data_IF_716691497699
#
_entry.id   IF_716691497699
#
_cell.length_a   1.000
_cell.length_b   1.000
_cell.length_c   1.000
_cell.angle_alpha   90.00
_cell.angle_beta   90.00
_cell.angle_gamma   90.00
#
_symmetry.space_group_name_H-M   'P 1'
#
loop_
_entity.id
_entity.type
_entity.pdbx_description
1 polymer ?
#
# COMPACT_ATOMS: atom_id res chain seq x y z
N UNK A 1 6.56 -22.63 18.32
CA UNK A 1 6.97 -21.15 17.61
C UNK A 1 7.47 -21.91 16.05
N UNK A 2 7.15 -20.96 14.95
CA UNK A 2 7.75 -21.21 13.97
C UNK A 2 9.19 -20.57 13.60
N UNK A 3 10.31 -21.38 13.21
CA UNK A 3 11.31 -20.46 13.28
C UNK A 3 11.28 -19.36 12.44
N UNK A 4 12.37 -18.29 12.46
CA UNK A 4 12.38 -17.42 11.98
C UNK A 4 12.44 -17.69 9.61
N UNK A 5 13.08 -19.15 9.75
CA UNK A 5 12.95 -19.33 8.52
C UNK A 5 11.92 -19.55 8.15
N UNK A 6 10.74 -20.00 8.53
CA UNK A 6 9.46 -20.15 8.03
C UNK A 6 8.17 -19.51 7.75
N UNK A 7 8.65 -17.78 8.62
CA UNK A 7 7.99 -17.03 8.47
C UNK A 7 7.87 -16.02 7.03
N UNK A 8 6.41 -16.06 6.41
CA UNK A 8 6.55 -14.71 5.28
C UNK A 8 7.26 -13.89 5.35
N UNK A 9 8.27 -13.94 4.26
CA UNK A 9 9.26 -12.54 3.71
C UNK A 9 8.87 -11.51 4.50
N UNK A 10 7.37 -10.88 4.30
CA UNK A 10 6.98 -9.58 4.68
C UNK A 10 7.46 -9.47 6.68
N UNK A 11 7.16 -10.55 7.21
CA UNK A 11 7.03 -10.31 8.57
C UNK A 11 8.63 -10.77 8.59
N UNK A 12 9.39 -11.68 7.96
CA UNK A 12 10.85 -11.81 8.54
C UNK A 12 11.43 -10.45 8.54
N UNK A 13 11.00 -10.09 7.25
CA UNK A 13 12.00 -8.63 6.69
C UNK A 13 11.08 -7.15 6.96
N UNK A 14 10.48 -7.12 8.02
CA UNK A 14 9.84 -6.58 8.80
C UNK A 14 10.81 -5.56 9.67
N UNK A 15 10.72 -4.10 9.41
CA UNK A 15 11.88 -3.44 10.35
C UNK A 15 11.67 -3.45 11.90
N UNK A 16 12.76 -3.43 12.38
CA UNK A 16 12.74 -3.55 13.95
C UNK A 16 13.17 -2.34 14.37
N UNK A 17 13.57 -1.58 14.11
CA UNK A 17 13.80 -0.32 14.57
C UNK A 17 13.65 0.85 13.43
N UNK A 18 13.59 2.27 13.87
CA UNK A 18 13.23 2.91 13.01
C UNK A 18 14.43 3.63 11.93
N UNK A 19 15.34 3.20 11.69
CA UNK A 19 16.22 3.28 11.24
C UNK A 19 16.57 2.40 10.05
N UNK A 20 16.18 0.70 10.13
CA UNK A 20 15.61 0.19 9.03
C UNK A 20 14.06 0.49 8.51
N UNK A 21 13.81 1.43 8.79
CA UNK A 21 11.92 1.89 8.15
C UNK A 21 12.73 2.26 6.50
N UNK A 22 12.71 2.10 5.41
CA UNK A 22 12.60 2.19 3.91
C UNK A 22 12.35 3.75 3.44
N UNK A 23 12.67 4.70 3.14
CA UNK A 23 11.90 5.73 2.02
C UNK A 23 11.18 6.79 3.20
N UNK A 24 11.42 7.24 4.38
CA UNK A 24 10.42 7.81 5.48
C UNK A 24 11.60 8.97 5.89
N UNK A 25 12.81 9.30 6.31
CA UNK A 25 13.60 9.48 6.79
C UNK A 25 13.52 10.71 7.81
N UNK A 26 12.73 11.64 7.27
CA UNK A 26 12.50 12.79 7.59
C UNK A 26 11.20 12.66 8.62
N UNK A 27 10.30 11.23 8.40
CA UNK A 27 9.53 10.56 9.96
C UNK A 27 10.16 10.30 10.79
N UNK A 28 11.11 9.25 10.39
CA UNK A 28 11.70 8.21 11.20
C UNK A 28 12.84 9.28 12.08
N UNK A 29 13.40 9.99 11.80
CA UNK A 29 14.37 11.29 11.92
C UNK A 29 13.65 11.93 13.25
N UNK A 30 12.20 12.65 12.91
CA UNK A 30 11.52 13.13 14.08
C UNK A 30 11.00 12.31 14.77
N UNK A 31 10.47 11.13 14.88
CA UNK A 31 10.06 9.96 15.65
C UNK A 31 11.41 9.20 16.64
N UNK A 32 12.80 9.63 16.54
CA UNK A 32 13.51 9.30 17.06
C UNK A 32 13.85 10.03 18.28
N UNK A 33 13.43 11.64 17.81
CA UNK A 33 13.96 12.65 18.66
C UNK A 33 12.82 12.58 20.09
N UNK A 34 11.58 11.55 19.16
CA UNK A 34 10.50 11.64 20.33
C UNK A 34 10.81 10.40 21.63
N UNK A 35 11.88 9.28 20.86
CA UNK A 35 12.05 8.62 21.44
C UNK A 35 13.55 9.06 22.90
N UNK A 36 14.45 9.45 22.13
CA UNK A 36 15.42 10.25 23.14
C UNK A 36 15.01 11.27 24.06
N UNK A 37 13.74 11.77 23.72
CA UNK A 37 13.04 12.89 24.75
C UNK A 37 12.61 12.20 25.95
N UNK A 38 12.17 10.74 25.76
CA UNK A 38 11.20 9.79 26.50
C UNK A 38 9.78 10.59 26.51
N UNK A 39 9.72 11.40 25.39
CA UNK A 39 7.90 12.20 25.43
C UNK A 39 8.01 12.10 23.74
N UNK A 40 6.47 11.56 23.63
CA UNK A 40 5.62 11.25 22.59
C UNK A 40 3.86 12.23 22.03
N UNK A 41 3.52 12.70 21.91
CA UNK A 41 2.01 13.42 21.57
C UNK A 41 1.44 12.08 21.05
N UNK A 42 0.07 12.54 20.64
CA UNK A 42 -0.74 10.96 19.79
C UNK A 42 -0.20 11.56 17.98
N UNK A 43 0.06 10.45 17.61
CA UNK A 43 0.55 10.69 16.40
C UNK A 43 -1.03 10.07 15.26
N UNK A 44 -1.11 10.44 14.11
CA UNK A 44 -1.67 9.46 12.89
C UNK A 44 -0.80 9.74 12.24
N UNK A 45 -0.64 8.45 11.46
CA UNK A 45 0.08 7.99 10.07
C UNK A 45 -1.26 7.59 9.16
N UNK A 46 -0.79 8.59 7.59
CA UNK A 46 -1.79 8.51 7.13
C UNK A 46 -0.62 8.16 5.47
N UNK A 47 -1.34 7.70 4.68
CA UNK A 47 -0.74 7.48 3.37
C UNK A 47 -1.54 5.75 2.95
N UNK A 48 -0.95 5.80 1.43
CA UNK A 48 -1.18 3.71 0.57
C UNK A 48 -1.09 3.17 1.81
N UNK A 49 -1.73 1.94 1.60
CA UNK A 49 -0.93 0.94 1.86
C UNK A 49 0.18 0.39 1.38
N UNK A 50 1.04 -0.61 2.31
CA UNK A 50 2.42 -1.36 2.15
C UNK A 50 3.72 -0.42 1.92
N UNK A 51 3.39 1.57 2.56
CA UNK A 51 4.62 2.32 2.60
C UNK A 51 5.67 2.18 4.05
N UNK A 52 5.15 1.55 5.02
CA UNK A 52 5.90 1.20 6.22
C UNK A 52 5.24 1.49 7.81
N UNK A 53 3.72 2.42 7.10
CA UNK A 53 3.35 2.77 8.57
C UNK A 53 2.97 2.22 9.84
N UNK A 54 2.59 0.50 9.75
CA UNK A 54 2.69 -0.48 10.98
C UNK A 54 3.65 -0.71 11.22
N UNK A 55 4.95 -1.08 10.67
CA UNK A 55 6.05 -1.42 10.44
C UNK A 55 6.68 -0.25 11.39
N UNK A 56 6.38 1.08 10.89
CA UNK A 56 7.27 1.88 12.01
C UNK A 56 6.35 1.92 13.62
N UNK A 57 5.53 2.27 13.40
CA UNK A 57 4.47 2.23 14.67
C UNK A 57 5.35 1.15 15.75
N UNK A 58 5.38 -0.31 15.01
CA UNK A 58 5.55 -1.51 15.81
C UNK A 58 7.39 -0.90 16.42
N UNK A 59 7.94 -0.42 15.00
CA UNK A 59 9.65 0.14 15.53
C UNK A 59 9.73 1.13 16.71
N UNK A 60 8.81 2.20 15.88
CA UNK A 60 8.76 2.95 17.68
C UNK A 60 8.43 2.42 18.63
N UNK A 61 7.70 1.74 19.21
CA UNK A 61 7.07 1.39 20.29
C UNK A 61 8.48 0.05 20.94
N UNK A 62 8.57 -0.78 19.75
CA UNK A 62 9.94 -1.59 20.48
C UNK A 62 11.36 -0.39 21.02
N UNK A 63 11.62 0.25 20.37
CA UNK A 63 12.77 1.66 20.84
C UNK A 63 12.17 1.88 22.19
N UNK A 64 10.97 2.86 22.20
CA UNK A 64 10.71 2.70 23.37
C UNK A 64 11.07 2.15 24.84
N UNK A 65 10.02 1.09 24.47
CA UNK A 65 9.84 0.19 25.36
C UNK A 65 10.60 -1.19 25.23
N UNK A 66 11.68 -1.46 24.63
CA UNK A 66 12.71 -2.35 24.81
C UNK A 66 12.12 -3.52 24.88
N UNK A 67 12.75 -4.19 26.14
CA UNK A 67 11.90 -5.63 26.76
C UNK A 67 10.76 -5.39 27.45
N UNK A 68 10.22 -4.22 27.86
CA UNK A 68 8.87 -3.90 28.06
C UNK A 68 7.71 -4.40 26.91
N UNK A 69 8.12 -4.16 25.38
CA UNK A 69 7.15 -3.80 24.48
C UNK A 69 5.97 -4.52 25.16
N UNK A 70 5.91 -5.89 24.74
CA UNK A 70 4.68 -6.52 25.05
C UNK A 70 3.57 -6.27 26.00
N UNK A 71 3.85 -5.69 27.12
CA UNK A 71 3.03 -4.96 28.35
C UNK A 71 2.93 -3.59 27.98
N UNK A 72 4.02 -2.85 27.21
CA UNK A 72 2.87 -1.51 26.86
C UNK A 72 2.95 -1.22 25.48
N UNK A 73 2.20 -1.96 24.52
CA UNK A 73 2.11 -1.84 23.44
C UNK A 73 1.20 -2.51 23.21
N UNK A 74 -0.54 -2.08 22.96
CA UNK A 74 -1.05 -2.93 21.91
C UNK A 74 -1.65 -2.35 20.54
N UNK A 75 -1.64 -3.80 20.09
CA UNK A 75 -1.76 -3.90 18.39
C UNK A 75 -2.92 -3.67 17.98
N UNK A 76 -4.88 -3.13 17.26
CA UNK A 76 -5.12 -3.17 17.40
C UNK A 76 -5.78 -3.09 15.57
N UNK A 77 -6.26 -3.88 14.77
CA UNK A 77 -7.01 -3.50 14.02
C UNK A 77 -8.55 -3.24 13.66
N UNK A 78 -8.50 -2.02 13.15
CA UNK A 78 -9.93 -1.40 13.55
C UNK A 78 -10.86 -1.78 12.29
N UNK A 79 -10.04 -2.59 11.20
CA UNK A 79 -11.30 -3.12 9.85
C UNK A 79 -12.02 -4.44 10.59
N UNK A 80 -11.19 -5.49 11.51
CA UNK A 80 -11.54 -6.56 12.28
C UNK A 80 -12.73 -6.36 12.93
N UNK A 81 -12.68 -4.85 13.74
CA UNK A 81 -13.50 -4.76 15.20
C UNK A 81 -14.07 -2.98 14.90
N UNK A 82 -14.43 -2.88 13.90
CA UNK A 82 -15.19 -1.49 13.36
C UNK A 82 -16.10 -1.36 14.41
N UNK A 83 -16.62 -1.54 15.64
CA UNK A 83 -17.54 -1.09 16.59
C UNK A 83 -16.72 -0.37 17.78
N UNK A 84 -18.31 0.38 17.88
CA UNK A 84 -17.61 1.01 19.29
C UNK A 84 -17.48 0.54 20.53
N UNK A 85 -17.56 -0.83 20.42
CA UNK A 85 -17.37 -1.67 21.80
C UNK A 85 -15.82 -2.32 21.96
N UNK A 86 -15.03 -2.35 21.23
CA UNK A 86 -13.42 -2.25 21.01
C UNK A 86 -12.89 -1.25 21.91
N UNK A 87 -13.68 -0.09 21.41
CA UNK A 87 -13.13 1.47 21.69
C UNK A 87 -13.93 1.51 23.64
N UNK A 88 -14.52 0.85 23.64
CA UNK A 88 -15.09 0.64 24.81
C UNK A 88 -14.41 0.06 26.00
N UNK A 89 -14.22 -1.18 25.57
CA UNK A 89 -14.00 -2.76 26.24
C UNK A 89 -12.19 -2.61 26.46
N UNK A 90 -11.49 -3.00 24.92
CA UNK A 90 -10.34 -3.60 24.94
C UNK A 90 -9.22 -2.26 24.87
N UNK A 91 -9.67 -1.41 24.14
CA UNK A 91 -8.69 -0.14 24.30
C UNK A 91 -9.14 0.45 25.76
N UNK A 92 -9.96 0.66 26.35
CA UNK A 92 -10.00 1.36 27.98
C UNK A 92 -9.82 0.66 28.62
N UNK A 93 -9.85 -0.54 28.61
CA UNK A 93 -9.42 -1.44 29.88
C UNK A 93 -7.70 -1.87 29.37
N UNK A 94 -7.21 -1.29 28.62
CA UNK A 94 -5.58 -1.65 28.64
C UNK A 94 -5.16 0.39 28.94
N UNK A 95 -6.19 1.33 28.70
CA UNK A 95 -5.36 2.52 28.85
C UNK A 95 -5.40 2.91 30.53
N UNK A 96 -6.46 2.55 31.02
CA UNK A 96 -6.96 2.47 32.57
C UNK A 96 -5.23 1.92 33.21
N UNK A 97 -4.86 0.85 32.81
CA UNK A 97 -3.72 0.54 33.67
C UNK A 97 -2.43 1.28 33.64
N UNK A 98 -1.41 1.48 34.49
CA UNK A 98 0.01 2.57 34.68
C UNK A 98 0.47 1.39 33.43
N UNK A 99 1.80 2.51 32.63
CA UNK A 99 2.97 1.55 31.93
C UNK A 99 3.46 0.83 33.31
N UNK A 100 4.22 -0.47 32.70
CA UNK A 100 5.67 -1.02 33.21
C UNK A 100 6.76 -0.20 32.56
N UNK A 101 7.60 0.19 33.97
CA UNK A 101 8.68 1.15 34.23
C UNK A 101 8.80 2.39 33.09
N UNK A 102 7.43 2.66 32.40
CA UNK A 102 7.51 3.65 31.50
C UNK A 102 6.19 5.19 31.80
N UNK A 103 6.84 6.10 31.31
CA UNK A 103 5.47 7.00 31.76
C UNK A 103 3.74 7.02 31.36
N UNK A 104 4.13 6.11 29.83
CA UNK A 104 3.11 6.08 29.23
C UNK A 104 3.14 4.48 28.52
N UNK A 105 1.71 4.04 27.90
CA UNK A 105 1.68 2.62 26.96
C UNK A 105 1.59 3.46 25.67
N UNK A 106 1.66 2.55 24.59
CA UNK A 106 0.96 2.97 23.31
C UNK A 106 0.30 2.19 23.13
N UNK A 107 -0.99 3.16 22.36
CA UNK A 107 -2.22 1.73 21.89
C UNK A 107 -1.79 2.58 20.19
N UNK A 108 -2.18 0.95 19.16
CA UNK A 108 -1.88 1.38 18.15
C UNK A 108 -3.16 0.86 17.31
N UNK A 109 -3.43 1.98 16.56
CA UNK A 109 -5.02 1.62 16.21
C UNK A 109 -4.55 1.23 14.48
N UNK A 110 -4.27 0.35 13.90
CA UNK A 110 -4.30 0.45 12.02
C UNK A 110 -5.69 0.34 11.40
N UNK A 111 -5.99 0.62 10.32
CA UNK A 111 -6.61 0.61 9.42
C UNK A 111 -8.17 1.86 10.38
N UNK A 112 -7.55 2.73 10.93
CA UNK A 112 -7.96 3.53 11.85
C UNK A 112 -9.88 4.38 10.73
N UNK A 113 -9.21 4.61 9.62
CA UNK A 113 -10.54 5.34 8.76
C UNK A 113 -11.41 4.23 8.61
N UNK A 114 -11.60 2.90 9.41
CA UNK A 114 -12.68 1.89 9.18
C UNK A 114 -13.42 2.20 10.49
N UNK A 115 -12.87 2.71 11.20
CA UNK A 115 -13.61 3.02 12.28
C UNK A 115 -15.35 4.00 12.05
N UNK A 116 -16.19 3.04 12.74
CA UNK A 116 -17.20 3.65 12.44
C UNK A 116 -17.53 5.21 13.49
N UNK A 117 -18.63 6.24 12.87
CA UNK A 117 -18.34 7.79 13.30
C UNK A 117 -18.16 7.18 15.04
N UNK A 118 -19.79 6.70 15.52
CA UNK A 118 -19.93 6.44 16.75
C UNK A 118 -18.36 5.89 17.39
N UNK A 119 -17.35 4.62 16.99
CA UNK A 119 -16.21 4.50 17.60
C UNK A 119 -15.76 5.74 17.36
N UNK A 120 -15.18 6.46 16.50
CA UNK A 120 -14.45 7.33 16.86
C UNK A 120 -14.91 8.75 18.07
N UNK A 121 -15.88 9.00 17.84
CA UNK A 121 -16.58 9.59 18.88
C UNK A 121 -16.70 8.80 20.25
N UNK A 122 -16.44 7.69 20.50
CA UNK A 122 -15.96 7.50 22.09
C UNK A 122 -14.14 7.09 22.21
N UNK A 123 -13.47 7.22 21.24
CA UNK A 123 -12.43 7.15 20.48
C UNK A 123 -11.77 8.42 21.33
N UNK A 124 -12.22 9.50 20.72
CA UNK A 124 -11.57 10.77 20.97
C UNK A 124 -11.89 11.19 22.41
N UNK A 125 -12.97 10.12 22.87
CA UNK A 125 -13.60 10.41 24.62
C UNK A 125 -12.08 9.91 25.75
N UNK A 126 -11.98 9.11 24.75
CA UNK A 126 -11.20 8.43 25.25
C UNK A 126 -9.39 8.87 25.48
N UNK A 127 -8.96 9.21 24.37
CA UNK A 127 -7.58 9.87 24.44
C UNK A 127 -7.37 10.80 25.38
N UNK A 128 -8.69 11.27 25.76
CA UNK A 128 -8.63 13.08 26.40
C UNK A 128 -8.85 12.60 27.72
N UNK A 129 -9.28 11.64 27.97
CA UNK A 129 -9.09 11.08 29.53
C UNK A 129 -8.41 10.50 29.79
N UNK A 130 -7.79 9.46 29.03
CA UNK A 130 -6.12 8.82 29.36
C UNK A 130 -4.78 9.14 28.68
N UNK A 131 -4.95 10.36 28.84
CA UNK A 131 -3.85 11.53 27.96
C UNK A 131 -2.82 11.39 28.68
N UNK A 132 -2.80 10.56 30.14
CA UNK A 132 -1.71 10.79 31.24
C UNK A 132 -0.94 9.06 30.91
N UNK A 133 -1.98 8.04 30.92
CA UNK A 133 -1.22 6.81 31.18
C UNK A 133 -1.11 6.69 29.52
N UNK A 134 -1.59 6.86 28.35
CA UNK A 134 -1.56 6.52 27.27
C UNK A 134 -1.44 7.42 26.00
N UNK A 135 -0.64 7.08 24.96
CA UNK A 135 -0.84 7.38 24.12
C UNK A 135 -1.16 7.02 22.66
N UNK A 136 -1.40 7.61 21.65
CA UNK A 136 -2.18 6.92 20.33
C UNK A 136 -1.58 7.13 19.24
N UNK A 137 -1.36 5.73 18.54
CA UNK A 137 -0.75 6.19 17.10
C UNK A 137 -1.98 5.36 16.00
N UNK A 138 -2.26 6.22 15.13
CA UNK A 138 -3.35 6.01 14.75
C UNK A 138 -2.84 5.71 12.88
N UNK A 139 -3.35 4.94 12.72
CA UNK A 139 -2.72 4.41 11.10
C UNK A 139 -4.30 4.46 10.26
N UNK A 140 -3.97 6.02 8.61
CA UNK A 140 -5.15 5.33 8.25
C UNK A 140 -4.37 5.12 6.72
N UNK A 141 -5.46 4.97 5.71
CA UNK A 141 -5.05 5.44 4.34
C UNK A 141 -5.49 6.74 3.97
N UNK A 142 -6.74 7.44 4.44
CA UNK A 142 -7.78 8.51 4.27
C UNK A 142 -7.77 9.54 5.38
N UNK A 143 -6.69 10.54 5.63
CA UNK A 143 -7.24 11.14 6.96
C UNK A 143 -8.50 11.95 6.66
N UNK A 144 -8.86 12.23 6.01
CA UNK A 144 -10.51 12.96 5.65
C UNK A 144 -11.56 11.91 6.43
N UNK A 145 -11.12 10.43 6.78
CA UNK A 145 -12.14 10.02 7.18
C UNK A 145 -12.35 9.88 8.48
N UNK A 146 -11.40 10.17 9.19
CA UNK A 146 -11.39 10.91 10.49
C UNK A 146 -11.42 12.11 10.97
N UNK A 147 -12.55 11.71 12.04
CA UNK A 147 -13.00 13.28 12.12
C UNK A 147 -12.19 14.21 12.55
N UNK A 148 -12.18 15.38 12.72
CA UNK A 148 -11.23 16.34 13.32
C UNK A 148 -11.03 16.31 14.21
N UNK A 149 -12.02 16.59 15.47
CA UNK A 149 -11.64 16.12 16.71
C UNK A 149 -10.35 15.30 17.10
N UNK A 150 -10.42 14.72 16.32
CA UNK A 150 -9.30 13.24 16.80
C UNK A 150 -8.24 13.80 16.19
N UNK A 151 -8.00 14.61 14.98
CA UNK A 151 -6.69 14.81 13.45
C UNK A 151 -6.39 16.10 14.27
N UNK A 152 -7.27 16.72 15.51
CA UNK A 152 -6.40 18.10 15.86
C UNK A 152 -5.89 17.63 17.47
N UNK A 153 -6.14 16.54 18.02
CA UNK A 153 -5.52 15.87 19.45
C UNK A 153 -4.40 15.14 18.82
N UNK A 154 -4.00 14.53 17.65
CA UNK A 154 -2.67 14.35 16.83
C UNK A 154 -1.32 14.87 15.82
N UNK A 155 -0.75 14.68 16.24
CA UNK A 155 0.50 15.02 15.11
C UNK A 155 0.48 14.37 14.37
N UNK A 156 0.51 14.63 12.63
CA UNK A 156 -0.25 14.18 11.35
C UNK A 156 1.18 13.87 11.03
N UNK A 157 2.03 12.97 10.40
CA UNK A 157 2.62 11.87 9.81
C UNK A 157 1.79 11.43 8.51
N UNK A 158 2.48 12.24 7.30
CA UNK A 158 2.15 11.95 5.60
C UNK A 158 2.88 11.04 5.21
N UNK A 159 2.96 9.31 4.65
CA UNK A 159 3.86 8.68 4.45
C UNK A 159 3.07 8.79 3.18
N UNK A 160 4.88 8.79 2.35
CA UNK A 160 5.30 8.90 0.56
C UNK A 160 5.02 7.30 0.33
N UNK A 161 4.79 7.26 -1.02
CA UNK A 161 5.38 6.33 -1.37
C UNK A 161 6.22 5.94 -2.22
N UNK A 162 7.02 4.58 -1.75
CA UNK A 162 8.37 4.49 -1.47
C UNK A 162 8.87 4.77 -3.42
N UNK A 163 9.98 5.71 -3.30
CA UNK A 163 10.22 5.47 -5.04
C UNK A 163 11.34 4.39 -5.51
N UNK A 164 11.24 4.52 -6.59
CA UNK A 164 12.21 3.46 -7.35
C UNK A 164 13.38 2.72 -6.95
N UNK A 165 14.25 4.10 -6.66
CA UNK A 165 15.30 3.19 -6.21
C UNK A 165 15.62 2.61 -4.41
N UNK A 166 14.70 2.89 -3.38
CA UNK A 166 13.94 2.81 -2.33
C UNK A 166 13.76 1.23 -2.18
N UNK A 167 12.98 0.72 -3.39
CA UNK A 167 12.55 -0.25 -3.65
C UNK A 167 13.55 -1.17 -4.13
N UNK A 168 14.22 -1.05 -5.30
CA UNK A 168 15.33 -1.78 -5.62
C UNK A 168 16.26 -1.64 -4.31
N UNK A 169 17.05 -1.42 -3.48
CA UNK A 169 17.88 -1.02 -2.91
C UNK A 169 17.63 -2.28 -1.44
N UNK A 170 16.31 -2.22 -1.55
CA UNK A 170 15.47 -3.23 -0.57
C UNK A 170 15.52 -5.03 -0.91
N UNK A 171 14.94 -4.62 -2.34
CA UNK A 171 14.85 -6.44 -2.76
C UNK A 171 16.13 -6.46 -2.91
N UNK A 172 16.95 -5.98 -3.54
CA UNK A 172 17.92 -6.45 -3.88
C UNK A 172 18.76 -6.74 -2.44
N UNK A 173 18.87 -6.22 -1.05
CA UNK A 173 19.42 -6.52 0.18
C UNK A 173 18.65 -7.88 0.67
N UNK A 174 16.82 -8.03 0.01
CA UNK A 174 16.86 -9.05 0.58
C UNK A 174 17.36 -10.41 -0.19
N UNK A 175 17.64 -10.23 -1.59
CA UNK A 175 17.91 -11.20 -2.51
C UNK A 175 19.12 -12.07 -2.42
N UNK A 176 20.07 -10.91 -1.93
CA UNK A 176 21.21 -11.29 -1.76
C UNK A 176 21.44 -11.87 -0.38
N UNK A 177 20.09 -11.56 0.81
CA UNK A 177 20.12 -12.53 2.33
C UNK A 177 19.65 -13.93 2.04
N UNK A 178 18.59 -13.76 0.75
CA UNK A 178 18.13 -15.22 0.67
C UNK A 178 18.92 -15.97 -0.47
N UNK A 179 19.78 -15.36 -0.96
CA UNK A 179 20.53 -16.11 -2.13
C UNK A 179 20.29 -16.41 -3.28
N UNK A 180 19.24 -15.51 -3.69
CA UNK A 180 18.36 -15.45 -5.51
C UNK A 180 19.04 -14.87 -6.32
N UNK A 181 19.02 -15.27 -7.39
CA UNK A 181 19.52 -14.65 -8.59
C UNK A 181 18.85 -14.06 -9.14
N UNK A 182 18.32 -12.32 -8.89
CA UNK A 182 17.99 -11.97 -9.58
C UNK A 182 18.12 -10.82 -10.77
N UNK A 183 17.29 -10.68 -12.02
CA UNK A 183 18.08 -10.06 -12.96
C UNK A 183 17.90 -8.20 -12.87
N UNK A 184 18.13 -7.74 -13.85
CA UNK A 184 18.11 -5.97 -14.02
C UNK A 184 16.98 -5.78 -14.25
N UNK A 185 16.19 -6.45 -15.31
CA UNK A 185 14.96 -6.32 -15.76
C UNK A 185 14.08 -6.70 -14.82
N UNK A 186 14.15 -7.91 -14.27
CA UNK A 186 13.34 -8.32 -12.89
C UNK A 186 13.29 -7.38 -12.09
N UNK A 187 14.36 -6.47 -11.35
CA UNK A 187 14.06 -5.60 -10.83
C UNK A 187 12.94 -4.35 -11.56
N UNK A 188 13.04 -4.01 -12.30
CA UNK A 188 12.45 -3.26 -13.19
C UNK A 188 11.03 -3.46 -13.32
N UNK A 189 10.88 -4.52 -13.53
CA UNK A 189 9.77 -5.27 -13.67
C UNK A 189 8.83 -5.05 -12.57
N UNK A 190 9.78 -5.58 -11.06
CA UNK A 190 9.12 -5.50 -10.04
C UNK A 190 8.61 -4.11 -9.21
N UNK A 191 10.09 -3.27 -9.58
CA UNK A 191 9.49 -1.82 -9.04
C UNK A 191 8.56 -1.51 -9.56
N UNK A 192 8.49 -1.39 -11.68
CA UNK A 192 7.05 -1.36 -11.81
C UNK A 192 5.34 -1.67 -11.18
N UNK A 193 5.70 -3.06 -11.20
CA UNK A 193 4.71 -3.48 -10.68
C UNK A 193 4.03 -3.10 -9.36
N UNK A 194 4.82 -2.88 -8.46
CA UNK A 194 4.84 -2.70 -6.92
C UNK A 194 4.19 -1.12 -6.65
N UNK A 195 4.67 -0.24 -7.83
CA UNK A 195 4.30 1.49 -7.33
C UNK A 195 4.86 1.61 -6.08
N UNK A 196 5.58 1.27 -5.33
CA UNK A 196 5.97 1.85 -4.10
C UNK A 196 5.78 0.98 -3.04
N UNK A 197 4.81 0.06 -2.96
CA UNK A 197 4.31 -0.95 -1.77
C UNK A 197 5.19 -1.50 -1.92
N UNK A 198 6.30 -1.56 -0.78
CA UNK A 198 7.17 -2.41 -0.63
C UNK A 198 6.69 -3.75 0.02
N UNK A 199 5.01 -4.37 0.50
CA UNK A 199 4.45 -5.23 1.11
C UNK A 199 4.28 -6.08 -0.25
N UNK A 200 3.92 -5.46 -1.21
CA UNK A 200 3.31 -6.02 -2.87
C UNK A 200 5.29 -6.88 -3.59
N UNK A 201 6.13 -5.75 -3.69
CA UNK A 201 7.17 -5.88 -4.20
C UNK A 201 7.84 -7.28 -3.27
N UNK A 202 8.07 -7.34 -1.61
CA UNK A 202 8.61 -8.48 -0.92
C UNK A 202 7.74 -9.70 -1.59
N UNK A 203 6.69 -9.75 -1.55
CA UNK A 203 5.39 -10.69 -1.62
C UNK A 203 5.63 -11.50 -2.88
N UNK A 204 6.09 -10.34 -3.99
CA UNK A 204 6.15 -10.90 -5.68
C UNK A 204 7.46 -11.07 -5.49
N UNK A 205 8.40 -10.88 -4.84
CA UNK A 205 9.81 -11.86 -4.77
C UNK A 205 9.95 -13.22 -4.43
N UNK A 206 9.07 -13.22 -2.77
CA UNK A 206 9.12 -14.31 -2.49
C UNK A 206 8.55 -15.27 -3.61
N UNK A 207 7.64 -15.01 -4.04
CA UNK A 207 6.39 -16.16 -4.97
C UNK A 207 7.62 -15.86 -6.17
N UNK A 208 8.15 -15.27 -6.72
CA UNK A 208 9.03 -15.44 -8.20
C UNK A 208 9.95 -16.47 -7.69
N UNK A 209 10.58 -16.43 -6.25
CA UNK A 209 11.68 -17.08 -5.89
C UNK A 209 11.21 -18.51 -5.77
N UNK A 210 10.50 -18.97 -5.80
CA UNK A 210 9.71 -19.86 -4.96
C UNK A 210 9.19 -20.47 -6.80
N UNK A 211 9.53 -20.29 -7.21
CA UNK A 211 9.07 -20.79 -9.35
C UNK A 211 9.87 -21.46 -9.66
N UNK A 212 11.42 -20.49 -9.41
CA UNK A 212 12.40 -20.55 -9.80
C UNK A 212 13.79 -20.15 -9.15
N UNK A 213 15.07 -20.79 -9.13
CA UNK A 213 16.07 -20.01 -8.19
C UNK A 213 17.05 -18.72 -8.75
N UNK A 214 15.97 -18.58 -10.11
CA UNK A 214 16.50 -17.44 -10.91
C UNK A 214 15.76 -16.79 -11.24
N UNK A 215 15.48 -15.44 -10.40
CA UNK A 215 14.06 -14.83 -10.96
C UNK A 215 14.70 -13.78 -12.21
N UNK A 216 13.46 -13.74 -13.31
CA UNK A 216 13.55 -12.85 -14.53
C UNK A 216 12.60 -12.12 -14.53
N UNK A 217 12.13 -11.32 -15.51
CA UNK A 217 11.33 -10.14 -16.01
C UNK A 217 9.34 -10.89 -16.21
N UNK A 218 9.82 -12.14 -16.88
CA UNK A 218 8.44 -12.91 -16.88
C UNK A 218 8.09 -13.41 -15.89
N UNK A 219 8.69 -14.19 -14.93
CA UNK A 219 8.54 -14.84 -13.71
C UNK A 219 7.90 -13.77 -13.48
N UNK A 220 8.39 -12.36 -12.93
CA UNK A 220 7.77 -11.58 -11.93
C UNK A 220 6.57 -10.92 -12.60
N UNK A 221 6.08 -10.83 -13.95
CA UNK A 221 4.78 -10.47 -15.03
C UNK A 221 3.80 -11.68 -14.34
N UNK A 222 4.18 -13.00 -14.70
CA UNK A 222 3.30 -14.11 -14.49
C UNK A 222 2.61 -13.91 -12.93
N UNK A 223 3.73 -13.88 -11.97
CA UNK A 223 3.28 -13.61 -10.08
C UNK A 223 2.16 -13.08 -10.35
N UNK A 224 2.87 -11.73 -10.46
CA UNK A 224 1.84 -10.34 -10.44
C UNK A 224 0.37 -9.67 -10.95
N UNK A 225 0.34 -11.43 -11.96
CA UNK A 225 -0.76 -11.01 -12.92
C UNK A 225 -0.49 -9.62 -13.53
N UNK A 226 0.26 -9.24 -14.09
CA UNK A 226 0.30 -7.98 -14.24
C UNK A 226 0.65 -8.21 -15.85
N UNK A 227 0.08 -7.14 -17.07
CA UNK A 227 0.89 -7.44 -18.46
C UNK A 227 2.21 -6.70 -18.29
N UNK A 228 3.01 -6.63 -19.31
CA UNK A 228 3.86 -6.29 -19.49
C UNK A 228 3.63 -5.06 -19.99
N UNK A 229 4.25 -3.82 -20.20
CA UNK A 229 3.63 -2.16 -20.68
C UNK A 229 3.91 -2.05 -21.72
N UNK A 230 4.42 -2.85 -23.08
CA UNK A 230 4.62 -3.25 -24.15
C UNK A 230 3.17 -3.76 -25.02
N UNK A 231 2.82 -4.77 -24.15
CA UNK A 231 1.73 -5.49 -24.17
C UNK A 231 0.55 -4.46 -23.86
N UNK A 232 0.50 -3.65 -22.81
CA UNK A 232 -0.73 -2.61 -23.16
C UNK A 232 -0.81 -1.62 -24.32
N UNK A 233 0.77 -1.27 -24.47
CA UNK A 233 1.11 -0.23 -25.37
C UNK A 233 0.69 -0.61 -26.78
N UNK A 234 0.61 -1.64 -27.18
CA UNK A 234 0.43 -2.34 -28.49
C UNK A 234 -1.00 -2.62 -28.34
N UNK A 235 -1.90 -3.30 -27.63
CA UNK A 235 -3.26 -3.16 -27.57
C UNK A 235 -3.83 -1.47 -27.86
N UNK A 236 -3.77 -0.49 -27.01
CA UNK A 236 -3.60 0.93 -27.80
C UNK A 236 -3.09 1.01 -29.03
N UNK A 237 -2.19 1.03 -29.35
CA UNK A 237 -1.95 1.17 -30.80
C UNK A 237 -2.96 0.66 -31.52
N UNK A 238 -3.19 -0.99 -32.00
CA UNK A 238 -4.43 -1.38 -32.40
C UNK A 238 -5.28 -0.79 -32.37
N UNK A 239 -6.05 -0.16 -31.11
CA UNK A 239 -7.01 0.46 -30.89
C UNK A 239 -7.49 1.39 -31.38
N UNK A 240 -6.07 2.62 -31.55
CA UNK A 240 -6.59 3.65 -31.94
C UNK A 240 -6.27 3.88 -33.52
N UNK A 241 -5.98 2.47 -34.39
CA UNK A 241 -5.47 2.08 -35.65
C UNK A 241 -6.99 1.94 -36.19
N UNK A 242 -7.55 1.61 -35.66
CA UNK A 242 -8.97 0.80 -36.07
C UNK A 242 -9.25 -0.56 -36.02
N UNK A 243 -7.95 -1.04 -35.69
CA UNK A 243 -8.12 -2.62 -35.51
C UNK A 243 -8.88 -3.39 -34.56
N UNK A 244 -10.10 -2.82 -34.46
CA UNK A 244 -10.85 -3.56 -32.67
C UNK A 244 -9.98 -5.02 -32.03
N UNK A 245 -10.52 -5.89 -33.60
CA UNK A 245 -10.43 -7.30 -33.31
C UNK A 245 -9.24 -7.85 -32.67
N UNK A 246 -8.08 -7.20 -33.17
CA UNK A 246 -6.83 -7.60 -33.04
C UNK A 246 -6.70 -7.17 -31.54
N UNK A 247 -7.16 -5.58 -31.06
CA UNK A 247 -6.94 -5.17 -29.92
C UNK A 247 -7.84 -5.83 -28.95
N UNK A 248 -9.13 -6.32 -29.11
CA UNK A 248 -9.84 -7.25 -28.40
C UNK A 248 -9.28 -8.75 -28.22
N UNK A 249 -8.46 -9.60 -29.00
CA UNK A 249 -7.51 -10.59 -28.71
C UNK A 249 -6.72 -10.62 -27.42
N UNK A 250 -6.24 -9.04 -27.73
CA UNK A 250 -4.99 -8.94 -27.11
C UNK A 250 -5.67 -8.85 -25.33
N UNK A 251 -7.00 -7.88 -25.14
CA UNK A 251 -8.07 -7.94 -23.93
C UNK A 251 -8.53 -9.31 -23.62
N UNK A 252 -8.45 -10.52 -24.39
CA UNK A 252 -8.89 -11.59 -24.21
C UNK A 252 -7.39 -12.96 -23.14
N UNK A 253 -6.11 -12.07 -23.74
CA UNK A 253 -5.10 -12.80 -23.64
C UNK A 253 -4.49 -12.13 -22.44
N UNK A 254 -4.92 -11.28 -22.00
CA UNK A 254 -4.79 -10.45 -20.68
C UNK A 254 -5.63 -10.79 -19.57
N UNK A 255 -7.00 -10.84 -19.85
CA UNK A 255 -8.06 -11.28 -18.79
C UNK A 255 -7.92 -13.16 -18.84
N UNK A 256 -7.46 -13.14 -19.31
CA UNK A 256 -7.97 -15.77 -19.74
C UNK A 256 -6.51 -16.25 -19.71
N UNK A 257 -5.55 -15.73 -19.83
CA UNK A 257 -4.22 -16.22 -19.89
C UNK A 257 -3.54 -15.43 -18.69
N UNK A 258 -3.70 -14.47 -18.19
CA UNK A 258 -2.81 -13.71 -17.41
C UNK A 258 -3.47 -13.09 -16.14
N UNK A 259 -5.17 -13.56 -16.23
CA UNK A 259 -5.99 -14.31 -15.27
C UNK A 259 -6.03 -12.62 -14.53
N UNK A 260 -5.93 -11.43 -15.19
CA UNK A 260 -6.11 -10.07 -15.03
C UNK A 260 -7.81 -9.70 -14.44
N UNK A 261 -7.78 -9.15 -13.64
CA UNK A 261 -9.37 -8.60 -13.68
C UNK A 261 -9.70 -7.13 -14.54
N UNK A 262 -10.43 -6.69 -14.86
CA UNK A 262 -11.24 -5.53 -15.44
C UNK A 262 -10.56 -4.19 -14.87
N UNK A 263 -10.32 -3.62 -13.33
CA UNK A 263 -10.04 -3.47 -12.47
C UNK A 263 -8.27 -2.92 -12.79
N UNK A 264 -7.57 -4.33 -12.99
CA UNK A 264 -6.08 -4.11 -13.51
C UNK A 264 -5.87 -3.62 -14.82
N UNK A 265 -6.80 -3.94 -15.86
CA UNK A 265 -6.50 -3.72 -17.56
C UNK A 265 -6.91 -2.20 -17.22
N UNK A 266 -7.58 -1.67 -16.62
CA UNK A 266 -8.43 -0.27 -17.00
C UNK A 266 -7.27 0.39 -16.15
N UNK A 267 -6.77 0.25 -14.95
CA UNK A 267 -5.82 0.53 -14.03
C UNK A 267 -4.06 0.96 -15.07
N UNK A 268 -4.33 0.07 -15.73
CA UNK A 268 -2.74 0.14 -16.27
C UNK A 268 -3.26 0.49 -17.64
N UNK A 269 -4.62 0.44 -18.51
CA UNK A 269 -4.83 1.42 -19.45
C UNK A 269 -4.61 3.16 -19.49
N UNK A 270 -4.98 3.22 -18.03
CA UNK A 270 -4.39 4.95 -17.97
C UNK A 270 -3.02 4.70 -17.02
N UNK A 271 -2.61 4.30 -17.19
CA UNK A 271 -0.83 4.92 -16.70
C UNK A 271 -0.47 4.59 -17.93
N UNK A 272 -0.50 3.88 -19.16
CA UNK A 272 0.34 3.88 -20.46
C UNK A 272 0.30 5.23 -21.29
N UNK A 273 -1.67 5.34 -21.17
CA UNK A 273 -1.94 6.58 -21.70
C UNK A 273 -0.91 7.72 -21.07
N UNK A 274 -1.40 8.05 -19.62
CA UNK A 274 -1.18 8.86 -19.06
C UNK A 274 0.41 9.34 -19.21
N UNK A 275 1.31 8.11 -19.60
CA UNK A 275 3.04 8.15 -19.85
C UNK A 275 3.46 8.34 -21.23
N UNK A 276 2.21 7.95 -22.53
CA UNK A 276 2.44 8.06 -23.62
C UNK A 276 3.15 9.52 -23.91
N UNK A 277 4.31 9.18 -24.87
CA UNK A 277 4.84 10.43 -25.58
C UNK A 277 4.38 11.32 -26.16
N UNK A 278 3.84 12.74 -26.38
CA UNK A 278 2.90 13.39 -27.68
C UNK A 278 2.98 13.07 -29.25
N UNK A 279 3.87 12.32 -29.32
CA UNK A 279 4.32 11.81 -30.92
C UNK A 279 3.24 10.61 -30.73
N UNK A 280 2.94 9.78 -29.80
CA UNK A 280 2.05 8.84 -29.80
C UNK A 280 0.67 8.93 -29.71
N UNK A 281 0.34 9.71 -28.47
CA UNK A 281 -0.92 10.19 -28.64
C UNK A 281 -0.52 11.49 -28.12
N UNK A 282 -1.66 12.57 -28.81
CA UNK A 282 -1.45 13.96 -28.88
C UNK A 282 -2.39 14.44 -27.80
N UNK A 283 -2.11 15.55 -26.81
CA UNK A 283 -2.67 16.08 -25.58
C UNK A 283 -3.84 15.75 -25.50
N UNK A 284 -4.95 16.58 -26.49
CA UNK A 284 -6.33 17.01 -26.88
C UNK A 284 -6.82 15.35 -26.80
N UNK A 285 -6.44 14.10 -27.72
CA UNK A 285 -6.78 12.92 -27.84
C UNK A 285 -6.80 12.45 -26.02
N UNK A 286 -5.42 12.24 -25.55
CA UNK A 286 -4.80 11.91 -24.48
C UNK A 286 -6.10 12.40 -23.04
N UNK A 287 -6.34 13.38 -23.17
CA UNK A 287 -7.41 14.01 -22.21
C UNK A 287 -8.67 13.29 -22.42
N UNK A 288 -9.61 13.48 -23.75
CA UNK A 288 -10.30 12.55 -23.92
C UNK A 288 -10.81 11.33 -23.51
N UNK A 289 -9.60 10.35 -23.93
CA UNK A 289 -9.43 8.92 -23.07
C UNK A 289 -9.71 8.58 -22.12
N UNK A 290 -8.49 9.76 -21.34
CA UNK A 290 -8.77 9.75 -19.77
C UNK A 290 -10.39 9.76 -19.50
N UNK A 291 -11.24 10.82 -20.05
CA UNK A 291 -12.41 11.00 -19.76
C UNK A 291 -13.26 9.65 -19.49
N UNK A 292 -12.59 8.84 -20.99
CA UNK A 292 -13.22 7.53 -20.89
C UNK A 292 -12.99 6.74 -20.25
N UNK A 293 -12.05 6.22 -19.66
CA UNK A 293 -11.32 5.71 -18.61
C UNK A 293 -11.89 5.78 -17.72
N UNK A 294 -12.17 7.15 -17.07
CA UNK A 294 -13.17 7.48 -15.54
C UNK A 294 -14.18 7.03 -16.20
N UNK A 295 -15.19 7.17 -17.06
CA UNK A 295 -16.37 6.79 -17.29
C UNK A 295 -16.57 5.19 -17.15
N UNK A 296 -15.84 4.29 -17.36
CA UNK A 296 -15.93 2.80 -18.20
C UNK A 296 -15.24 2.11 -16.30
N UNK A 297 -14.31 2.77 -15.78
CA UNK A 297 -14.13 2.50 -14.13
C UNK A 297 -15.03 2.77 -13.13
N UNK A 298 -15.98 3.84 -13.21
CA UNK A 298 -16.97 3.93 -12.43
C UNK A 298 -18.01 2.89 -12.72
N UNK A 299 -18.72 2.61 -14.11
CA UNK A 299 -19.24 1.85 -14.35
C UNK A 299 -18.70 0.11 -13.64
N UNK A 300 -17.54 -0.31 -13.81
CA UNK A 300 -17.28 -1.31 -13.06
C UNK A 300 -17.44 -1.28 -12.09
N UNK A 301 -16.75 -0.14 -11.14
CA UNK A 301 -17.09 -0.42 -10.08
C UNK A 301 -18.66 -0.57 -9.37
N UNK A 302 -19.80 0.31 -10.00
CA UNK A 302 -21.10 0.02 -9.85
C UNK A 302 -21.59 -1.41 -10.17
N UNK A 303 -21.04 -2.19 -10.78
CA UNK A 303 -20.99 -3.73 -11.05
C UNK A 303 -21.81 -3.84 -12.09
N UNK A 304 -21.21 -2.98 -13.16
CA UNK A 304 -21.51 -3.72 -14.60
C UNK A 304 -20.30 -4.68 -14.72
N UNK A 305 -20.86 -5.57 -16.07
CA UNK A 305 -19.86 -6.58 -16.71
C UNK A 305 -18.39 -5.87 -17.40
N UNK A 306 -17.29 -6.56 -16.31
CA UNK A 306 -15.90 -5.87 -16.35
C UNK A 306 -15.69 -6.23 -18.36
N UNK A 307 -15.81 -7.52 -19.12
CA UNK A 307 -15.74 -7.51 -19.98
C UNK A 307 -16.07 -6.49 -21.14
N UNK A 308 -17.30 -6.35 -20.96
CA UNK A 308 -18.10 -5.30 -21.54
C UNK A 308 -17.68 -4.25 -21.81
N UNK A 309 -17.56 -3.70 -20.45
CA UNK A 309 -17.06 -2.08 -20.16
C UNK A 309 -15.65 -2.07 -21.26
N UNK A 310 -14.59 -3.15 -20.97
CA UNK A 310 -13.24 -2.81 -21.43
C UNK A 310 -13.20 -2.96 -22.99
N UNK A 311 -14.20 -4.29 -23.36
CA UNK A 311 -14.65 -3.82 -24.96
C UNK A 311 -14.98 -2.44 -25.35
N UNK A 312 -16.25 -2.67 -24.73
CA UNK A 312 -16.45 -0.91 -25.05
C UNK A 312 -15.75 0.24 -25.32
N UNK A 313 -14.74 0.58 -23.98
CA UNK A 313 -13.96 1.45 -23.79
C UNK A 313 -12.43 1.24 -25.18
N UNK A 314 -11.98 0.00 -25.45
CA UNK A 314 -11.62 -0.23 -26.43
C UNK A 314 -12.39 0.09 -28.01
N UNK A 315 -13.54 -0.14 -28.00
CA UNK A 315 -14.17 0.59 -29.83
C UNK A 315 -14.17 2.18 -29.37
N UNK A 316 -14.45 2.90 -27.89
CA UNK A 316 -14.31 4.16 -27.96
C UNK A 316 -12.63 5.01 -28.78
N UNK A 317 -11.94 4.16 -28.24
CA UNK A 317 -10.69 4.52 -28.70
C UNK A 317 -10.45 4.41 -30.27
N UNK A 318 -11.13 3.42 -31.00
CA UNK A 318 -10.98 4.12 -32.00
C UNK A 318 -11.74 5.13 -33.10
N UNK A 319 -12.36 6.21 -32.26
CA UNK A 319 -12.67 7.39 -33.00
C UNK A 319 -11.75 8.19 -32.72
N UNK A 320 -10.62 8.19 -32.33
CA UNK A 320 -9.52 8.92 -32.17
C UNK A 320 -8.19 8.37 -33.17
N UNK A 321 -8.86 7.83 -34.02
CA UNK A 321 -7.94 7.51 -35.53
C UNK A 321 -7.76 8.10 -36.10
N UNK A 322 -6.05 8.12 -36.19
CA UNK A 322 -5.67 9.12 -37.19
C UNK A 322 -5.65 9.12 -38.35
#
# INVERSE_FOLDING_TARGET
MATLAELPWVEKYRPEKLKDVVGQEEITRRLESYVKNNTMPNLMFSGQAGIGKTSTAVALAKEFFKDNFQQNFLELNASDERGIDVVRETIKNFARTLAFDFGFKIIFLDESDALTFDAQQALRRTMEKYSRTCRFILSCNYSSKIIEPIQSRCVVFRFKPLNAKEVEEKIMSIAKIEKIEISKDAINALVYVCEGDMRKAVNILQASSSISGKVDEKTIHEVSSRARPDEIKQMIKLALNGNFLEARKMLDKLMYEYGMSGEDVIIQLHREIVNSEEDEIDGKTKIEIIDKIGEYNFRMVEGANERIQLEALIAQFMKYKK
#
